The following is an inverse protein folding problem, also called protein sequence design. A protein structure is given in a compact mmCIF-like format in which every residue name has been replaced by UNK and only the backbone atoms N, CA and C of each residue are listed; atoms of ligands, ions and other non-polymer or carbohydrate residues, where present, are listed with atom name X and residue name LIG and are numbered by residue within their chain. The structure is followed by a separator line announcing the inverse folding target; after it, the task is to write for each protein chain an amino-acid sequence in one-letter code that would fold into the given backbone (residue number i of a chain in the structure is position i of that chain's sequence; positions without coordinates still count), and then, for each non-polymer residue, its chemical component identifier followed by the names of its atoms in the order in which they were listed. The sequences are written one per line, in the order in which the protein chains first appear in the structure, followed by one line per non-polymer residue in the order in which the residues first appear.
data_IF_744829510742
#
_entry.id   IF_744829510742
#
_cell.length_a   1.000
_cell.length_b   1.000
_cell.length_c   1.000
_cell.angle_alpha   90.00
_cell.angle_beta   90.00
_cell.angle_gamma   90.00
#
_symmetry.space_group_name_H-M   'P 1'
#
loop_
_entity.id
_entity.type
_entity.pdbx_description
1 polymer ?
#
# COMPACT_ATOMS: atom_id res chain seq x y z
N UNK A 1 -8.14 16.24 -0.36
CA UNK A 1 -7.33 15.05 -1.14
C UNK A 1 -7.18 13.85 -0.84
N UNK A 2 -7.82 12.66 -2.19
CA UNK A 2 -7.63 11.24 -1.51
C UNK A 2 -6.20 10.58 -1.59
N UNK A 3 -5.69 10.09 -0.90
CA UNK A 3 -4.50 8.92 -0.67
C UNK A 3 -4.76 7.66 -1.22
N UNK A 4 -3.78 6.90 -1.60
CA UNK A 4 -4.15 5.59 -1.75
C UNK A 4 -2.83 5.03 -0.69
N UNK A 5 -3.69 3.52 -0.39
CA UNK A 5 -2.63 2.49 0.16
C UNK A 5 -2.32 1.46 -0.58
N UNK A 6 -1.70 0.94 -1.08
CA UNK A 6 -1.45 -0.46 -1.76
C UNK A 6 -1.08 -1.43 -0.83
N UNK A 7 -1.77 -2.71 -0.62
CA UNK A 7 -0.55 -3.64 0.23
C UNK A 7 -0.83 -5.34 -0.56
N UNK A 8 0.26 -5.37 0.02
CA UNK A 8 0.10 -6.80 -0.58
C UNK A 8 0.80 -7.67 0.12
N UNK A 9 0.70 -8.96 -0.18
CA UNK A 9 1.70 -10.13 0.58
C UNK A 9 3.37 -9.63 -0.68
N UNK A 10 3.49 -9.65 -1.61
CA UNK A 10 4.97 -9.53 -2.01
C UNK A 10 4.69 -8.01 -1.85
N UNK A 11 6.01 -7.53 -1.60
CA UNK A 11 6.51 -6.34 -2.30
C UNK A 11 6.29 -5.83 -3.85
N UNK A 12 7.03 -6.85 -4.53
CA UNK A 12 7.29 -6.16 -5.78
C UNK A 12 6.08 -6.15 -6.81
N UNK A 13 4.51 -6.94 -5.85
CA UNK A 13 3.53 -6.35 -6.08
C UNK A 13 2.44 -5.20 -5.81
N UNK A 14 3.04 -4.90 -4.86
CA UNK A 14 2.89 -3.70 -3.97
C UNK A 14 3.35 -2.33 -4.93
N UNK A 15 4.89 -2.21 -5.39
CA UNK A 15 5.31 -1.16 -6.25
C UNK A 15 5.02 -2.04 -7.14
N UNK A 16 5.02 -2.60 -8.03
CA UNK A 16 4.79 -2.53 -9.43
C UNK A 16 3.56 -2.16 -9.82
N UNK A 17 2.44 -2.21 -8.95
CA UNK A 17 1.04 -1.61 -9.13
C UNK A 17 1.15 -0.32 -8.70
N UNK A 18 2.00 0.15 -8.08
CA UNK A 18 2.03 1.93 -7.68
C UNK A 18 3.05 2.34 -8.82
N UNK A 19 3.51 1.56 -9.37
CA UNK A 19 4.24 2.85 -10.85
C UNK A 19 3.05 2.47 -11.69
N UNK A 20 2.43 0.98 -12.35
CA UNK A 20 1.31 1.28 -12.99
C UNK A 20 0.23 2.29 -12.83
N UNK A 21 -0.41 2.93 -11.40
CA UNK A 21 -0.98 3.59 -11.03
C UNK A 21 -0.75 5.06 -11.62
N UNK A 22 0.54 5.42 -11.33
CA UNK A 22 1.23 6.47 -11.08
C UNK A 22 1.49 7.23 -13.08
N UNK A 23 1.58 5.83 -13.45
CA UNK A 23 1.37 6.12 -15.07
C UNK A 23 0.29 6.38 -15.91
N UNK A 24 -0.99 5.85 -15.01
CA UNK A 24 -2.05 6.25 -15.29
C UNK A 24 -3.05 7.35 -14.65
N UNK A 25 -3.02 7.84 -13.71
CA UNK A 25 -3.45 8.69 -13.00
C UNK A 25 -2.19 10.17 -12.94
N UNK A 26 -2.41 10.86 -12.51
CA UNK A 26 -1.37 12.16 -12.72
C UNK A 26 -1.15 11.97 -10.81
N UNK A 27 -1.84 13.56 -10.79
CA UNK A 27 -1.19 13.46 -9.24
C UNK A 27 -2.15 12.64 -8.11
N UNK A 28 -1.61 11.75 -7.73
CA UNK A 28 -2.02 10.70 -6.95
C UNK A 28 -0.90 10.49 -5.62
N UNK A 29 -1.44 11.37 -4.14
CA UNK A 29 -0.71 10.30 -3.59
C UNK A 29 -1.25 9.19 -3.05
N UNK A 30 0.02 8.24 -3.66
CA UNK A 30 0.35 6.34 -3.48
C UNK A 30 1.30 6.46 -2.53
N UNK A 31 1.16 5.34 -1.63
CA UNK A 31 2.20 4.21 -0.82
C UNK A 31 1.72 2.83 -1.16
N UNK A 32 3.00 2.33 -1.32
CA UNK A 32 3.34 0.80 -1.86
C UNK A 32 3.87 0.25 -0.10
N UNK A 33 3.34 -1.06 0.18
CA UNK A 33 3.19 -1.64 1.33
C UNK A 33 3.20 -2.93 0.87
N UNK A 34 4.42 -3.75 0.83
CA UNK A 34 4.28 -5.32 0.91
C UNK A 34 5.45 -5.76 1.24
N UNK A 35 5.08 -7.35 1.92
CA UNK A 35 5.82 -8.01 2.37
C UNK A 35 5.55 -8.02 3.63
N UNK A 36 5.93 -8.70 4.90
CA UNK A 36 6.36 -8.67 6.05
C UNK A 36 7.74 -8.08 6.93
N UNK A 37 7.77 -7.89 7.76
CA UNK A 37 8.74 -7.32 8.39
C UNK A 37 9.99 -7.85 8.24
N UNK A 38 10.34 -8.99 7.49
CA UNK A 38 11.68 -9.41 7.12
C UNK A 38 11.83 -9.39 5.67
N UNK A 39 10.62 -8.78 5.14
CA UNK A 39 10.62 -8.68 3.77
C UNK A 39 10.49 -9.75 2.79
N UNK A 40 9.67 -10.64 3.64
CA UNK A 40 9.15 -12.12 2.86
C UNK A 40 8.03 -11.98 2.45
N UNK A 41 7.45 -13.17 1.79
CA UNK A 41 6.00 -12.79 1.54
C UNK A 41 5.00 -12.88 2.49
N UNK A 42 3.96 -11.77 2.93
CA UNK A 42 3.38 -11.71 4.23
C UNK A 42 2.84 -10.02 4.34
N UNK A 43 2.42 -9.84 5.47
CA UNK A 43 1.93 -8.36 5.80
C UNK A 43 2.42 -7.87 6.75
N UNK A 44 2.62 -6.51 7.30
CA UNK A 44 3.36 -5.71 8.19
C UNK A 44 2.39 -4.62 8.93
N UNK A 45 1.24 -5.05 9.95
CA UNK A 45 0.15 -4.01 10.12
C UNK A 45 0.91 -2.73 10.44
N UNK A 46 2.39 -2.51 11.60
CA UNK A 46 3.02 -1.38 11.67
C UNK A 46 3.54 -0.72 10.48
N UNK A 47 3.86 -1.19 9.17
CA UNK A 47 4.42 -0.43 8.11
C UNK A 47 2.86 -0.10 7.65
N UNK A 48 1.95 -0.99 7.48
CA UNK A 48 0.99 -0.38 6.80
C UNK A 48 0.15 0.74 7.97
N UNK A 49 -0.22 0.73 8.70
CA UNK A 49 0.01 1.66 9.80
C UNK A 49 0.30 3.53 9.70
N UNK A 50 1.74 3.12 9.65
CA UNK A 50 2.85 4.42 8.97
C UNK A 50 2.81 4.85 8.05
N UNK A 51 2.14 3.90 6.61
CA UNK A 51 1.98 4.44 5.43
C UNK A 51 0.62 5.14 5.49
N UNK A 52 -0.15 4.89 6.21
CA UNK A 52 -1.82 5.36 5.30
C UNK A 52 -1.23 6.90 7.06
N UNK A 53 -1.07 6.71 7.71
CA UNK A 53 -0.63 8.27 8.87
C UNK A 53 0.60 8.88 7.87
N UNK A 54 1.36 8.82 7.33
CA UNK A 54 2.47 9.48 6.37
C UNK A 54 1.82 10.20 5.29
N UNK A 55 0.77 9.88 4.76
CA UNK A 55 0.19 10.20 3.78
C UNK A 55 -0.45 11.95 4.09
N UNK A 56 -0.50 12.97 3.45
CA UNK A 56 -1.01 14.09 3.43
C UNK A 56 -2.56 13.93 3.29
N UNK A 57 -3.05 13.61 3.26
CA UNK A 57 -4.81 13.41 2.49
C UNK A 57 -5.60 12.97 3.38
N UNK A 58 -6.97 13.54 3.02
CA UNK A 58 -7.87 13.11 4.17
C UNK A 58 -8.37 12.60 4.31
N UNK A 59 -8.52 11.91 3.08
CA UNK A 59 -8.94 10.73 3.08
C UNK A 59 -8.08 9.73 2.69
N UNK A 60 -7.66 8.24 2.67
CA UNK A 60 -7.23 7.38 2.48
C UNK A 60 -8.05 5.80 1.99
N UNK A 61 -7.81 5.21 0.93
CA UNK A 61 -7.93 4.23 0.17
C UNK A 61 -7.26 3.11 0.28
N UNK A 62 -7.39 2.09 1.00
CA UNK A 62 -6.40 0.82 1.18
C UNK A 62 -7.41 -0.10 0.49
N UNK A 63 -6.35 -0.70 -0.62
CA UNK A 63 -6.47 -1.48 -1.51
C UNK A 63 -5.64 -2.82 -0.80
N UNK A 64 -6.31 -4.31 -1.40
CA UNK A 64 -5.34 -5.21 -0.89
C UNK A 64 -5.69 -6.32 -1.57
N UNK A 65 -4.44 -7.09 -1.62
CA UNK A 65 -4.83 -8.08 -2.44
C UNK A 65 -5.19 -9.87 -2.37
N UNK A 66 -4.64 -10.02 -1.39
CA UNK A 66 -5.18 -11.76 -0.77
C UNK A 66 -5.59 -11.66 0.99
N UNK A 67 -6.94 -12.28 1.52
CA UNK A 67 -7.46 -12.12 2.52
C UNK A 67 -6.60 -11.99 3.92
N UNK A 68 -5.10 -12.55 3.79
CA UNK A 68 -4.68 -12.30 5.07
C UNK A 68 -4.55 -10.63 5.50
N UNK A 69 -4.54 -10.09 4.07
CA UNK A 69 -4.05 -8.57 4.33
C UNK A 69 -5.19 -8.02 4.86
N UNK A 70 -6.39 -8.42 4.98
CA UNK A 70 -7.64 -7.73 5.62
C UNK A 70 -7.26 -7.82 7.25
N UNK A 71 -6.91 -8.91 8.42
CA UNK A 71 -6.73 -9.24 9.12
C UNK A 71 -5.62 -8.62 10.10
N UNK A 72 -4.92 -7.93 9.35
CA UNK A 72 -3.66 -7.18 9.89
C UNK A 72 -3.59 -5.67 10.33
#
# INVERSE_FOLDING_TARGET
MVGIVLVSHSKEIAEGTADLVLQMAGEVEISAVGGDADGSFGTDPERIEASIRGLEADEVLVFMDLGSAVLS
#
